data_IF_467581524266
#
_entry.id   IF_467581524266
#
_cell.length_a   1.000
_cell.length_b   1.000
_cell.length_c   1.000
_cell.angle_alpha   90.00
_cell.angle_beta   90.00
_cell.angle_gamma   90.00
#
_symmetry.space_group_name_H-M   'P 1'
#
loop_
_entity.id
_entity.type
_entity.pdbx_description
1 polymer ?
#
# COMPACT_ATOMS: atom_id res chain seq x y z
N UNK A 1 43.46 7.48 16.87
CA UNK A 1 42.61 6.95 16.47
C UNK A 1 41.26 6.77 16.53
N UNK A 2 40.24 7.14 15.88
CA UNK A 2 39.08 7.10 16.42
C UNK A 2 38.29 5.42 16.36
N UNK A 3 38.65 5.16 17.08
CA UNK A 3 37.99 3.70 17.04
C UNK A 3 36.38 4.01 16.46
N UNK A 4 36.22 3.02 15.46
CA UNK A 4 35.04 2.66 14.81
C UNK A 4 33.65 2.08 15.36
N UNK A 5 32.53 2.49 14.72
CA UNK A 5 31.19 1.77 15.76
C UNK A 5 31.67 0.19 15.56
N UNK A 6 32.30 -0.11 14.17
CA UNK A 6 31.96 -1.63 14.41
C UNK A 6 32.98 -2.18 15.11
N UNK A 7 34.17 -1.30 15.57
CA UNK A 7 35.01 -2.07 16.24
C UNK A 7 34.79 -2.08 17.71
N UNK A 8 34.24 -1.10 18.07
CA UNK A 8 33.76 -1.21 19.87
C UNK A 8 32.74 -2.00 19.98
N UNK A 9 31.66 -2.08 18.93
CA UNK A 9 30.55 -3.41 19.07
C UNK A 9 31.14 -4.71 18.65
N UNK A 10 32.27 -4.73 18.25
CA UNK A 10 33.09 -6.12 18.39
C UNK A 10 33.80 -6.67 19.30
N UNK A 11 34.28 -5.64 19.74
CA UNK A 11 35.05 -5.44 20.66
C UNK A 11 33.92 -6.02 22.09
N UNK A 12 32.15 -5.98 22.28
CA UNK A 12 31.86 -6.46 23.07
C UNK A 12 31.40 -7.87 23.40
N UNK A 13 31.71 -8.42 21.79
CA UNK A 13 32.00 -10.03 21.58
C UNK A 13 33.45 -10.72 21.56
N UNK A 14 34.27 -9.82 22.31
CA UNK A 14 35.71 -10.25 21.48
C UNK A 14 36.11 -11.00 20.89
N UNK A 15 36.13 -10.06 19.71
CA UNK A 15 35.99 -10.53 18.26
C UNK A 15 36.78 -9.04 17.68
N UNK A 16 37.81 -9.65 16.91
CA UNK A 16 38.71 -8.44 15.92
C UNK A 16 37.34 -7.92 15.37
N UNK A 17 37.30 -6.50 14.24
CA UNK A 17 36.34 -6.04 13.65
C UNK A 17 35.95 -6.85 12.01
N UNK A 18 36.89 -7.56 11.48
CA UNK A 18 37.42 -8.18 10.76
C UNK A 18 36.37 -9.73 10.60
N UNK A 19 36.42 -10.09 11.72
CA UNK A 19 36.15 -11.13 12.23
C UNK A 19 34.16 -11.02 12.71
N UNK A 20 34.29 -9.83 13.07
CA UNK A 20 32.52 -9.21 13.54
C UNK A 20 31.90 -9.06 11.91
N UNK A 21 32.66 -8.37 11.43
CA UNK A 21 31.92 -8.26 10.05
C UNK A 21 31.84 -9.56 9.20
N UNK A 22 32.73 -10.43 8.86
CA UNK A 22 32.82 -11.58 8.12
C UNK A 22 31.86 -12.35 8.66
N UNK A 23 31.40 -12.60 10.07
CA UNK A 23 30.02 -12.97 10.86
C UNK A 23 28.97 -12.81 11.05
N UNK A 24 29.04 -11.63 10.73
CA UNK A 24 27.64 -10.83 10.64
C UNK A 24 26.93 -10.45 9.07
N UNK A 25 28.16 -10.46 8.02
CA UNK A 25 27.62 -10.56 6.87
C UNK A 25 27.21 -11.97 6.52
N UNK A 26 27.52 -13.26 6.64
CA UNK A 26 27.25 -14.22 6.61
C UNK A 26 25.97 -15.10 7.01
N UNK A 27 25.92 -14.36 8.85
CA UNK A 27 24.83 -15.20 8.96
C UNK A 27 23.40 -14.37 9.63
N UNK A 28 23.66 -13.05 9.16
CA UNK A 28 22.22 -12.41 9.13
C UNK A 28 22.37 -11.08 8.63
N UNK A 29 23.54 -10.80 7.54
CA UNK A 29 22.43 -10.39 6.13
C UNK A 29 22.20 -11.29 4.86
N UNK A 30 23.36 -11.62 4.70
CA UNK A 30 23.91 -13.10 3.37
C UNK A 30 23.18 -12.33 2.03
N UNK A 31 23.66 -11.06 2.09
CA UNK A 31 23.91 -10.49 0.76
C UNK A 31 24.96 -9.35 1.01
N UNK A 32 25.45 -8.74 -0.60
CA UNK A 32 26.64 -8.39 -0.89
C UNK A 32 25.60 -6.47 0.43
N UNK A 33 26.45 -5.48 0.63
CA UNK A 33 26.23 -4.34 1.66
C UNK A 33 27.38 -3.43 1.54
N UNK A 34 26.75 -2.20 1.58
CA UNK A 34 27.92 -1.24 1.62
C UNK A 34 28.86 -1.00 2.76
N UNK A 35 29.78 0.09 2.90
CA UNK A 35 30.10 0.29 4.40
C UNK A 35 29.45 1.09 4.98
N UNK A 36 28.62 1.88 4.60
CA UNK A 36 27.77 2.46 5.47
C UNK A 36 26.43 2.31 5.59
N UNK A 37 25.48 1.45 4.96
CA UNK A 37 24.45 0.41 5.48
C UNK A 37 24.99 -0.55 6.59
N UNK A 38 26.40 -1.44 6.30
CA UNK A 38 26.42 -2.09 7.42
C UNK A 38 27.36 -1.36 8.73
N UNK A 39 27.43 -0.07 8.69
CA UNK A 39 27.95 0.75 9.97
C UNK A 39 26.52 1.26 10.52
N UNK A 40 25.40 1.68 9.57
CA UNK A 40 24.17 1.81 10.26
C UNK A 40 23.47 0.68 10.73
N UNK A 41 23.04 -0.71 10.17
CA UNK A 41 22.92 -1.47 10.82
C UNK A 41 23.17 -1.60 12.54
N UNK A 42 24.63 -1.95 12.23
CA UNK A 42 25.74 -1.92 13.87
C UNK A 42 25.03 -0.79 14.47
N UNK A 43 24.97 0.53 14.03
CA UNK A 43 24.55 1.41 15.09
C UNK A 43 23.26 1.48 15.67
N UNK A 44 22.38 0.66 14.85
CA UNK A 44 20.67 0.29 15.28
C UNK A 44 21.04 -0.46 15.80
N UNK A 45 21.64 -1.63 15.61
CA UNK A 45 21.76 -2.56 16.49
C UNK A 45 22.08 -2.89 17.76
N UNK A 46 22.91 -2.11 18.11
CA UNK A 46 23.67 -1.08 19.27
C UNK A 46 22.82 -0.52 19.93
N UNK A 47 22.60 -0.20 19.73
CA UNK A 47 21.25 1.40 20.00
C UNK A 47 20.22 0.54 20.91
N UNK A 48 19.63 -0.47 20.29
CA UNK A 48 18.41 -1.22 20.85
C UNK A 48 19.29 -2.51 21.89
N UNK A 49 20.67 -2.14 21.52
CA UNK A 49 21.02 -3.25 22.58
C UNK A 49 20.90 -4.94 22.22
N UNK A 50 20.72 -4.95 21.10
CA UNK A 50 20.06 -6.16 20.12
C UNK A 50 21.48 -6.48 19.37
N UNK A 51 21.62 -8.41 19.82
CA UNK A 51 22.92 -9.01 19.20
C UNK A 51 22.36 -9.66 17.94
N UNK A 52 22.88 -9.23 16.65
CA UNK A 52 23.54 -9.87 15.54
C UNK A 52 23.26 -11.11 15.39
N UNK A 53 24.57 -11.60 16.08
CA UNK A 53 25.09 -12.93 16.15
C UNK A 53 24.04 -14.19 16.91
N UNK A 54 23.33 -13.66 17.29
CA UNK A 54 22.19 -14.65 17.91
C UNK A 54 20.49 -14.49 17.13
N UNK A 55 20.66 -13.76 15.96
CA UNK A 55 19.17 -13.63 15.25
C UNK A 55 18.59 -12.58 15.79
N UNK A 56 19.05 -11.86 17.17
CA UNK A 56 17.86 -11.35 17.16
C UNK A 56 17.53 -9.50 16.48
N UNK A 57 18.29 -9.36 15.79
CA UNK A 57 18.11 -8.61 14.89
C UNK A 57 18.97 -9.06 13.08
N UNK A 58 18.48 -8.94 12.17
CA UNK A 58 19.00 -8.89 10.89
C UNK A 58 18.64 -7.54 10.11
N UNK A 59 19.45 -8.00 8.63
CA UNK A 59 19.25 -7.34 7.79
C UNK A 59 18.30 -7.60 6.36
N UNK A 60 17.64 -7.04 5.77
CA UNK A 60 16.80 -7.49 4.59
C UNK A 60 17.30 -6.63 3.33
N UNK A 61 16.79 -7.00 2.45
CA UNK A 61 17.63 -6.02 1.13
C UNK A 61 16.43 -4.78 0.90
N UNK A 62 16.07 -3.36 1.31
CA UNK A 62 15.63 -2.44 0.86
C UNK A 62 15.24 -2.46 -0.50
N UNK A 63 13.78 -2.18 -1.48
CA UNK A 63 13.55 -1.83 -2.66
C UNK A 63 14.00 -0.41 -2.70
N UNK A 64 14.51 0.05 -4.01
CA UNK A 64 15.47 1.34 -3.88
C UNK A 64 16.74 0.63 -3.64
N UNK A 65 17.61 0.11 -3.24
CA UNK A 65 19.31 0.21 -2.58
C UNK A 65 18.85 0.30 -1.15
N UNK A 66 20.21 0.08 -0.48
CA UNK A 66 20.08 -0.06 1.52
C UNK A 66 19.80 -0.98 1.11
N UNK A 67 19.58 -1.07 2.93
CA UNK A 67 18.64 -1.84 3.96
C UNK A 67 17.85 -2.10 4.28
N UNK A 68 17.34 -2.69 5.12
CA UNK A 68 15.85 -2.61 6.03
C UNK A 68 16.27 -3.30 7.40
N UNK A 69 16.53 -2.89 8.50
CA UNK A 69 16.40 -4.09 9.44
C UNK A 69 15.23 -4.39 9.92
N UNK A 70 15.92 -5.60 10.17
CA UNK A 70 14.59 -6.65 10.87
C UNK A 70 14.83 -7.13 12.37
N UNK A 71 13.94 -6.75 13.28
CA UNK A 71 14.16 -7.89 14.50
C UNK A 71 13.32 -9.42 14.57
N UNK A 72 14.43 -9.77 14.47
CA UNK A 72 13.32 -10.87 14.96
C UNK A 72 12.92 -11.39 16.24
N UNK A 73 11.99 -12.03 16.31
CA UNK A 73 11.14 -12.72 17.44
C UNK A 73 12.38 -12.98 19.11
N UNK A 74 12.93 -13.44 18.64
CA UNK A 74 14.03 -13.63 20.14
C UNK A 74 14.50 -11.90 20.54
N UNK A 75 14.56 -11.15 19.40
CA UNK A 75 15.12 -9.92 19.80
C UNK A 75 13.54 -8.72 20.29
N UNK A 76 12.66 -9.35 19.94
CA UNK A 76 11.60 -8.71 20.66
C UNK A 76 11.26 -9.20 21.60
N UNK A 77 11.62 -10.25 22.37
CA UNK A 77 11.30 -10.61 23.56
C UNK A 77 12.12 -9.88 24.38
N UNK A 78 13.26 -10.07 23.84
CA UNK A 78 14.65 -9.35 24.63
C UNK A 78 14.36 -7.80 24.65
N UNK A 79 13.56 -7.35 24.29
CA UNK A 79 13.36 -5.73 23.95
C UNK A 79 12.09 -5.37 24.97
N UNK A 80 10.94 -6.43 24.80
CA UNK A 80 9.54 -5.86 25.77
C UNK A 80 10.39 -6.36 27.44
N UNK A 81 11.41 -7.93 27.39
CA UNK A 81 11.95 -7.89 28.74
C UNK A 81 12.74 -6.58 29.54
N UNK A 82 13.39 -6.23 28.60
CA UNK A 82 14.48 -5.79 28.76
C UNK A 82 13.91 -3.93 29.44
N UNK A 83 12.31 -4.03 29.49
CA UNK A 83 11.95 -2.86 30.24
C UNK A 83 11.50 -2.81 31.40
N UNK A 84 11.80 -1.70 32.42
CA UNK A 84 12.01 -1.76 33.51
C UNK A 84 10.04 -1.93 33.87
N UNK A 85 9.65 -1.09 33.71
CA UNK A 85 7.84 -0.77 33.50
C UNK A 85 7.20 -2.34 33.03
N UNK A 86 7.65 -3.31 32.75
CA UNK A 86 7.29 -4.58 32.23
C UNK A 86 6.99 -5.31 33.06
N UNK A 87 5.82 -5.88 33.20
CA UNK A 87 4.96 -6.44 34.49
C UNK A 87 4.56 -8.00 34.09
N UNK A 88 4.37 -8.08 32.69
CA UNK A 88 3.79 -9.43 32.29
C UNK A 88 3.75 -9.31 30.69
N UNK A 89 2.95 -10.84 29.98
CA UNK A 89 2.32 -10.47 28.86
C UNK A 89 1.45 -11.93 28.78
N UNK A 90 0.29 -11.80 28.36
CA UNK A 90 -0.76 -12.77 28.07
C UNK A 90 -0.85 -12.92 26.77
N UNK A 91 -0.89 -14.08 25.63
CA UNK A 91 -2.06 -14.05 24.72
C UNK A 91 -2.79 -15.05 24.93
N UNK A 92 -4.31 -14.61 23.71
CA UNK A 92 -5.56 -15.11 24.19
C UNK A 92 -5.92 -15.60 22.53
N UNK A 93 -5.90 -16.31 22.09
CA UNK A 93 -6.48 -16.92 20.91
C UNK A 93 -7.89 -17.34 20.83
N UNK A 94 -8.41 -16.19 19.78
CA UNK A 94 -9.91 -16.08 19.36
C UNK A 94 -10.20 -17.17 17.85
N UNK A 95 -11.09 -17.58 18.37
CA UNK A 95 -11.25 -18.90 17.21
C UNK A 95 -13.19 -18.07 16.78
N UNK A 96 -13.27 -18.50 15.40
CA UNK A 96 -14.56 -18.33 15.08
C UNK A 96 -16.13 -18.73 15.57
N UNK A 97 -17.30 -19.13 14.84
CA UNK A 97 -18.11 -20.21 14.83
C UNK A 97 -17.53 -21.62 14.63
N UNK A 98 -16.80 -22.21 13.37
CA UNK A 98 -16.46 -23.14 13.54
C UNK A 98 -15.48 -23.43 14.21
N UNK A 99 -14.90 -22.88 14.92
CA UNK A 99 -13.78 -23.49 15.70
C UNK A 99 -11.89 -23.10 15.03
N UNK A 100 -12.28 -22.45 14.18
CA UNK A 100 -10.98 -21.92 13.43
C UNK A 100 -10.35 -20.87 14.10
N UNK A 101 -8.99 -20.64 14.01
CA UNK A 101 -8.31 -19.58 14.44
C UNK A 101 -8.36 -18.10 13.54
N UNK A 102 -9.00 -17.34 14.62
CA UNK A 102 -9.46 -15.84 13.61
C UNK A 102 -8.78 -14.97 14.22
N UNK A 103 -8.20 -14.61 15.28
CA UNK A 103 -7.47 -13.68 15.69
C UNK A 103 -6.71 -13.95 16.83
N UNK A 104 -5.81 -13.31 17.27
CA UNK A 104 -4.77 -13.59 18.19
C UNK A 104 -4.51 -12.00 19.07
N UNK A 105 -4.75 -11.84 20.40
CA UNK A 105 -4.82 -11.30 20.97
C UNK A 105 -3.35 -11.31 22.07
N UNK A 106 -2.32 -10.09 21.67
CA UNK A 106 -1.42 -9.37 23.18
C UNK A 106 -1.91 -8.99 23.68
N UNK A 107 -1.49 -9.35 25.29
CA UNK A 107 -2.08 -8.61 26.61
C UNK A 107 -0.59 -8.10 27.37
N UNK A 108 0.02 -6.46 27.04
CA UNK A 108 0.76 -6.27 28.21
C UNK A 108 0.50 -5.42 29.32
N UNK A 109 1.23 -6.30 30.63
CA UNK A 109 0.98 -5.49 31.66
C UNK A 109 2.23 -4.69 32.31
N UNK A 110 1.63 -3.22 32.44
CA UNK A 110 2.99 -2.46 32.92
C UNK A 110 2.72 -2.32 34.47
N UNK A 111 3.85 -1.96 35.08
CA UNK A 111 3.88 -2.08 36.55
C UNK A 111 3.26 -0.41 36.65
N UNK A 112 3.36 0.67 35.98
CA UNK A 112 2.86 1.64 36.18
C UNK A 112 1.40 1.94 35.77
N UNK A 113 0.82 0.95 35.12
CA UNK A 113 -0.60 1.57 33.90
C UNK A 113 -1.56 0.60 35.25
N UNK A 114 -2.63 0.68 35.60
CA UNK A 114 -3.74 -0.17 36.53
C UNK A 114 -4.36 -0.77 35.18
N UNK A 115 -3.88 -0.27 34.18
CA UNK A 115 -4.72 -1.31 32.83
C UNK A 115 -3.51 -1.58 31.90
N UNK A 116 -3.76 -3.02 31.46
CA UNK A 116 -2.88 -3.40 31.11
C UNK A 116 -2.86 -2.61 29.18
N UNK A 117 -1.71 -2.49 28.63
CA UNK A 117 -1.78 -2.09 26.72
C UNK A 117 -2.15 -3.96 25.94
N UNK A 118 -3.42 -3.68 25.12
CA UNK A 118 -3.69 -4.72 24.77
C UNK A 118 -3.93 -4.53 23.28
N UNK A 119 -3.56 -5.15 21.94
CA UNK A 119 -3.55 -5.11 20.15
C UNK A 119 -4.14 -7.57 20.10
N UNK A 120 -5.06 -6.76 19.08
CA UNK A 120 -5.26 -8.13 18.54
C UNK A 120 -5.06 -7.89 17.11
N UNK A 121 -4.33 -8.59 16.27
CA UNK A 121 -3.99 -9.23 15.47
C UNK A 121 -5.02 -10.11 14.29
N UNK A 122 -5.69 -9.94 13.16
CA UNK A 122 -6.36 -10.66 12.76
C UNK A 122 -5.88 -11.68 11.62
N UNK A 123 -6.01 -12.80 11.74
CA UNK A 123 -5.42 -13.72 10.79
C UNK A 123 -5.79 -13.47 9.31
N UNK A 124 -6.52 -13.13 9.34
CA UNK A 124 -7.35 -12.92 7.64
C UNK A 124 -6.58 -11.69 7.00
N UNK A 125 -5.99 -10.34 7.91
CA UNK A 125 -5.08 -9.66 7.46
C UNK A 125 -3.40 -9.72 7.62
N UNK A 126 -3.08 -10.64 8.10
CA UNK A 126 -2.04 -10.93 8.56
C UNK A 126 -1.33 -11.86 7.88
N UNK A 127 -2.04 -13.06 7.18
CA UNK A 127 -1.65 -13.92 6.67
C UNK A 127 -1.08 -13.84 5.28
N UNK A 128 0.59 -14.32 5.06
CA UNK A 128 0.80 -14.70 3.51
C UNK A 128 1.05 -15.84 3.29
N UNK A 129 1.07 -15.92 1.88
CA UNK A 129 1.13 -17.04 0.51
C UNK A 129 2.74 -17.28 1.19
N UNK A 130 2.92 -17.88 2.20
CA UNK A 130 4.16 -17.71 2.57
C UNK A 130 5.39 -19.73 3.35
N UNK A 131 5.87 -20.47 3.34
CA UNK A 131 5.95 -21.55 3.87
C UNK A 131 5.75 -21.68 5.18
N UNK A 132 6.42 -20.50 5.90
CA UNK A 132 6.27 -20.29 7.65
C UNK A 132 4.54 -20.19 7.76
N UNK A 133 3.90 -19.26 6.93
CA UNK A 133 2.70 -19.22 7.22
C UNK A 133 1.35 -20.34 7.11
N UNK A 134 1.96 -20.72 5.99
CA UNK A 134 1.12 -22.39 5.80
C UNK A 134 1.18 -23.26 6.80
N UNK A 135 2.80 -23.26 7.10
CA UNK A 135 3.17 -24.70 8.19
C UNK A 135 3.01 -24.08 9.62
N UNK A 136 2.91 -23.19 10.08
CA UNK A 136 2.45 -22.43 11.25
C UNK A 136 2.13 -21.17 11.62
N UNK A 137 0.57 -20.80 10.97
CA UNK A 137 0.00 -19.55 10.76
C UNK A 137 -0.50 -19.10 12.23
N UNK A 138 -0.82 -19.92 13.18
CA UNK A 138 -0.82 -19.55 14.88
C UNK A 138 0.32 -18.95 15.56
N UNK A 139 1.65 -19.27 15.21
CA UNK A 139 2.51 -19.08 15.73
C UNK A 139 3.25 -17.64 14.90
N UNK A 140 2.72 -17.40 13.56
CA UNK A 140 3.10 -16.32 12.92
C UNK A 140 2.65 -15.09 13.29
N UNK A 141 1.17 -15.40 13.75
CA UNK A 141 0.07 -14.39 13.99
C UNK A 141 0.08 -14.07 15.78
N UNK A 142 0.61 -15.42 16.40
CA UNK A 142 1.00 -14.97 17.68
C UNK A 142 2.50 -14.04 17.72
N UNK A 143 3.17 -13.92 17.01
CA UNK A 143 4.44 -13.16 16.67
C UNK A 143 4.09 -11.77 16.21
N UNK A 144 3.53 -11.72 15.50
CA UNK A 144 2.64 -10.36 14.93
C UNK A 144 1.71 -10.07 16.11
N UNK A 145 0.83 -10.26 16.43
CA UNK A 145 0.67 -9.68 17.90
C UNK A 145 1.51 -9.15 18.85
N UNK A 146 2.83 -9.89 19.36
CA UNK A 146 3.16 -9.56 20.22
C UNK A 146 4.23 -8.53 19.91
N UNK A 147 4.62 -8.35 18.58
CA UNK A 147 5.49 -7.28 18.34
C UNK A 147 4.41 -6.26 17.75
N UNK A 148 3.76 -5.88 17.66
CA UNK A 148 2.65 -4.69 17.66
C UNK A 148 2.26 -4.19 19.10
N UNK A 149 1.68 -5.33 20.06
CA UNK A 149 1.43 -4.49 21.71
C UNK A 149 2.60 -4.23 22.19
N UNK A 150 3.89 -4.14 21.67
CA UNK A 150 4.85 -4.13 22.19
C UNK A 150 5.38 -2.60 21.93
N UNK A 151 4.83 -2.28 20.70
CA UNK A 151 5.36 -1.09 19.66
C UNK A 151 4.36 -0.58 20.63
N UNK A 152 3.20 -0.51 20.40
CA UNK A 152 1.83 0.21 21.57
C UNK A 152 2.35 0.35 22.50
N UNK A 153 2.94 -0.77 23.61
CA UNK A 153 3.61 0.12 24.71
C UNK A 153 4.49 0.31 25.60
N UNK A 154 5.34 0.71 24.34
CA UNK A 154 7.11 1.42 24.66
C UNK A 154 7.34 1.70 23.66
N UNK A 155 7.12 2.06 22.17
CA UNK A 155 7.11 2.81 21.52
C UNK A 155 8.36 2.76 20.08
N UNK A 156 8.01 1.80 19.69
CA UNK A 156 9.15 1.11 19.13
C UNK A 156 8.93 1.66 17.59
N UNK A 157 9.47 2.70 17.07
CA UNK A 157 8.86 3.27 15.76
C UNK A 157 9.74 3.50 14.61
N UNK A 158 11.28 2.56 14.41
CA UNK A 158 11.96 2.46 13.52
C UNK A 158 12.54 1.07 13.73
N UNK A 159 11.83 -0.21 14.43
CA UNK A 159 12.39 -1.30 14.07
C UNK A 159 10.72 -2.51 13.55
N UNK A 160 11.42 -3.45 13.01
CA UNK A 160 10.19 -4.09 12.09
C UNK A 160 10.36 -5.43 11.95
N UNK A 161 9.54 -6.33 11.91
CA UNK A 161 9.16 -7.63 11.55
C UNK A 161 9.70 -7.68 10.05
N UNK A 162 9.81 -8.84 9.51
CA UNK A 162 10.10 -9.02 8.24
C UNK A 162 8.91 -9.23 7.46
N UNK A 163 7.34 -9.71 7.94
CA UNK A 163 6.14 -9.41 7.14
C UNK A 163 6.09 -7.99 7.03
N UNK A 164 5.96 -7.18 7.79
CA UNK A 164 5.65 -5.66 7.91
C UNK A 164 7.01 -5.39 6.72
N UNK A 165 8.43 -5.72 6.61
CA UNK A 165 9.13 -4.78 5.73
C UNK A 165 8.58 -5.08 4.31
N UNK A 166 7.88 -6.43 4.67
CA UNK A 166 7.34 -6.98 2.72
C UNK A 166 6.80 -5.87 2.63
N UNK A 167 5.28 -5.55 3.31
CA UNK A 167 4.24 -5.45 3.13
C UNK A 167 4.75 -3.84 3.03
N UNK A 168 6.28 -3.02 3.28
CA UNK A 168 6.39 -1.70 3.08
C UNK A 168 7.26 -1.62 1.46
N UNK A 169 7.93 -2.82 1.46
CA UNK A 169 8.39 -3.19 -0.05
C UNK A 169 7.45 -3.41 -0.84
N UNK A 170 6.36 -4.09 -0.50
CA UNK A 170 4.98 -4.32 -1.82
C UNK A 170 4.44 -3.00 -1.93
N UNK A 171 4.18 -1.84 -0.67
CA UNK A 171 3.60 -0.87 -1.21
C UNK A 171 4.27 0.40 -1.95
N UNK A 172 5.92 0.17 -1.74
CA UNK A 172 6.75 1.09 -2.47
C UNK A 172 6.80 0.65 -4.07
N UNK A 173 6.68 -0.86 -4.58
CA UNK A 173 6.66 -1.37 -6.01
C UNK A 173 5.27 -0.74 -6.28
N UNK A 174 4.27 -0.34 -5.52
CA UNK A 174 2.84 -0.09 -6.30
C UNK A 174 2.96 1.05 -6.38
N UNK A 175 3.32 2.66 -5.55
CA UNK A 175 4.12 3.38 -5.53
C UNK A 175 4.33 4.04 -7.08
N UNK A 176 5.92 3.07 -6.81
CA UNK A 176 7.21 3.06 -8.18
C UNK A 176 5.89 2.77 -9.72
N UNK A 177 5.48 1.69 -9.32
CA UNK A 177 4.99 1.44 -10.65
C UNK A 177 3.48 1.91 -11.17
N UNK A 178 2.83 2.78 -10.37
CA UNK A 178 2.20 3.85 -10.60
C UNK A 178 1.91 4.70 -11.72
N UNK A 179 2.45 3.92 -13.04
CA UNK A 179 2.27 5.05 -14.03
C UNK A 179 0.31 5.71 -13.81
N UNK A 180 0.50 7.31 -13.62
CA UNK A 180 -0.65 7.93 -13.68
C UNK A 180 -1.54 7.42 -15.17
N UNK A 181 -0.84 6.71 -16.44
CA UNK A 181 -1.33 6.39 -17.19
C UNK A 181 -2.01 5.37 -17.85
N UNK A 182 -1.89 4.79 -16.25
CA UNK A 182 -2.67 3.17 -16.28
C UNK A 182 -3.60 3.49 -14.93
N UNK A 183 -4.40 4.46 -14.75
CA UNK A 183 -5.32 5.51 -13.61
C UNK A 183 -6.58 4.78 -15.16
N UNK A 184 -7.52 3.75 -14.74
CA UNK A 184 -8.27 3.38 -15.23
C UNK A 184 -9.84 4.80 -15.25
N UNK A 185 -10.30 5.03 -16.22
CA UNK A 185 -11.20 5.58 -16.68
C UNK A 185 -12.36 5.66 -15.46
N UNK A 186 -12.39 6.81 -14.78
CA UNK A 186 -13.36 7.34 -13.34
C UNK A 186 -15.25 6.47 -13.88
N UNK A 187 -15.59 6.20 -13.04
CA UNK A 187 -17.21 6.01 -12.72
C UNK A 187 -18.40 7.16 -13.70
N UNK A 188 -17.63 8.43 -12.97
CA UNK A 188 -18.20 9.67 -13.63
C UNK A 188 -17.89 9.97 -14.97
N UNK A 189 -16.62 9.48 -15.33
CA UNK A 189 -15.99 10.00 -16.86
C UNK A 189 -16.62 9.12 -17.44
N UNK A 190 -16.89 7.76 -17.10
CA UNK A 190 -16.98 6.74 -18.14
C UNK A 190 -19.16 7.20 -18.33
N UNK A 191 -19.72 7.65 -17.29
CA UNK A 191 -20.78 8.10 -17.59
C UNK A 191 -21.57 8.75 -18.49
N UNK A 192 -20.48 10.05 -18.33
CA UNK A 192 -20.51 11.10 -19.12
C UNK A 192 -19.93 11.01 -20.59
N UNK A 193 -19.48 9.86 -21.13
CA UNK A 193 -19.20 9.59 -22.12
C UNK A 193 -19.97 8.63 -22.29
N UNK A 194 -20.69 7.32 -21.79
CA UNK A 194 -21.82 6.81 -22.16
C UNK A 194 -23.08 7.82 -22.54
N UNK A 195 -23.26 8.44 -21.89
CA UNK A 195 -24.57 9.49 -22.25
C UNK A 195 -23.96 10.68 -23.94
N UNK A 196 -22.74 11.33 -23.85
CA UNK A 196 -22.82 11.97 -24.91
C UNK A 196 -22.76 10.97 -26.25
N UNK A 197 -22.30 9.61 -25.77
CA UNK A 197 -22.31 8.78 -27.38
C UNK A 197 -23.33 8.47 -27.50
N UNK A 198 -24.32 8.30 -26.63
CA UNK A 198 -26.02 8.24 -26.65
C UNK A 198 -26.16 9.05 -27.89
N UNK A 199 -26.12 10.56 -27.25
CA UNK A 199 -26.57 12.33 -27.83
C UNK A 199 -25.98 12.29 -29.35
N UNK A 200 -24.66 11.78 -29.76
CA UNK A 200 -24.00 12.12 -30.82
C UNK A 200 -24.41 10.64 -31.98
N UNK A 201 -25.22 9.86 -31.69
CA UNK A 201 -25.27 8.44 -32.23
C UNK A 201 -23.85 7.18 -32.01
N UNK A 202 -22.49 8.18 -31.53
CA UNK A 202 -21.83 7.49 -31.58
C UNK A 202 -21.76 5.77 -31.26
N UNK A 203 -21.38 5.23 -32.02
CA UNK A 203 -21.52 3.89 -32.41
C UNK A 203 -20.31 3.13 -30.89
N UNK A 204 -20.35 2.09 -30.22
CA UNK A 204 -19.09 1.99 -29.26
C UNK A 204 -18.13 1.40 -29.23
N UNK A 205 -18.23 0.11 -31.03
CA UNK A 205 -17.12 -0.07 -31.65
C UNK A 205 -16.08 0.90 -32.19
N UNK A 206 -16.59 2.09 -32.53
CA UNK A 206 -15.40 3.39 -32.98
C UNK A 206 -14.86 3.96 -31.81
N UNK A 207 -15.17 4.15 -30.59
CA UNK A 207 -14.58 4.49 -29.41
C UNK A 207 -13.68 3.37 -29.00
N UNK A 208 -13.89 2.45 -28.79
CA UNK A 208 -13.48 0.59 -28.25
C UNK A 208 -11.93 1.06 -29.67
N UNK A 209 -12.22 0.48 -30.62
CA UNK A 209 -11.20 0.74 -31.95
C UNK A 209 -9.78 1.77 -31.58
N UNK A 210 -10.85 3.24 -31.20
CA UNK A 210 -9.77 4.17 -31.00
C UNK A 210 -8.96 4.33 -29.65
N UNK A 211 -9.54 3.60 -28.55
CA UNK A 211 -8.97 3.31 -27.40
C UNK A 211 -7.62 2.12 -27.59
N UNK A 212 -7.96 1.16 -28.32
CA UNK A 212 -7.29 0.03 -28.58
C UNK A 212 -7.62 -1.20 -27.24
N UNK A 213 -8.99 -1.14 -26.86
CA UNK A 213 -9.32 -1.66 -26.07
C UNK A 213 -10.72 -2.92 -26.01
N UNK A 214 -10.92 -3.93 -25.40
CA UNK A 214 -12.42 -4.62 -25.08
C UNK A 214 -13.13 -4.42 -24.96
N UNK A 215 -13.08 -3.23 -23.85
CA UNK A 215 -14.30 -2.90 -22.62
C UNK A 215 -14.09 -1.03 -22.60
N UNK A 216 -15.75 -0.45 -22.88
CA UNK A 216 -15.19 0.84 -22.34
C UNK A 216 -14.81 1.33 -20.71
N UNK A 217 -14.92 0.20 -19.79
CA UNK A 217 -14.28 0.10 -18.76
C UNK A 217 -12.78 -0.57 -18.43
N UNK A 218 -12.33 -0.46 -19.76
CA UNK A 218 -10.32 -0.91 -19.68
C UNK A 218 -9.98 0.54 -20.10
N UNK A 219 -10.47 1.54 -20.64
CA UNK A 219 -9.99 2.65 -21.10
C UNK A 219 -9.52 3.50 -20.20
N UNK A 220 -8.02 3.95 -20.75
CA UNK A 220 -7.45 4.71 -19.35
C UNK A 220 -7.66 6.12 -19.06
N UNK A 221 -7.83 7.07 -17.79
CA UNK A 221 -8.33 7.85 -17.59
C UNK A 221 -8.07 8.89 -18.76
N UNK A 222 -6.59 9.29 -19.38
CA UNK A 222 -6.09 10.11 -20.16
C UNK A 222 -6.91 9.51 -21.83
N UNK A 223 -7.08 9.09 -22.48
CA UNK A 223 -8.16 8.42 -23.36
C UNK A 223 -9.36 8.61 -23.08
N UNK A 224 -9.60 8.29 -22.07
CA UNK A 224 -11.29 8.79 -21.72
C UNK A 224 -11.68 9.97 -21.73
N UNK A 225 -10.13 11.10 -21.24
CA UNK A 225 -10.49 12.59 -21.19
C UNK A 225 -10.61 13.10 -22.68
N UNK A 226 -9.37 12.46 -23.78
CA UNK A 226 -9.70 12.79 -25.12
C UNK A 226 -10.90 12.19 -25.53
N UNK A 227 -11.75 11.25 -25.02
CA UNK A 227 -12.72 10.72 -26.35
C UNK A 227 -14.03 11.36 -25.57
N UNK A 228 -14.14 11.80 -24.59
CA UNK A 228 -15.15 12.94 -24.12
C UNK A 228 -15.13 14.39 -24.80
N UNK A 229 -14.23 14.76 -24.63
CA UNK A 229 -13.84 15.93 -25.60
C UNK A 229 -14.15 16.20 -26.75
N UNK A 230 -13.58 14.94 -28.04
CA UNK A 230 -14.10 14.58 -28.93
C UNK A 230 -15.73 14.73 -29.33
N UNK A 231 -15.94 13.77 -28.26
CA UNK A 231 -18.16 14.10 -28.25
C UNK A 231 -18.52 14.88 -27.92
N UNK A 232 -17.86 16.08 -27.00
CA UNK A 232 -18.24 16.85 -27.41
C UNK A 232 -18.20 17.93 -28.16
N UNK A 233 -17.23 17.89 -28.31
CA UNK A 233 -17.39 18.48 -30.09
C UNK A 233 -18.45 18.07 -31.19
N UNK A 234 -18.44 16.91 -31.13
CA UNK A 234 -19.22 16.48 -32.25
C UNK A 234 -20.95 16.63 -32.02
N UNK A 235 -21.08 16.94 -30.65
CA UNK A 235 -22.43 17.44 -30.32
C UNK A 235 -22.85 18.84 -30.20
N UNK A 236 -21.35 19.52 -30.30
CA UNK A 236 -21.54 21.24 -30.54
C UNK A 236 -22.26 21.50 -32.47
N UNK A 237 -21.67 20.30 -33.04
CA UNK A 237 -21.62 20.67 -34.56
C UNK A 237 -23.10 20.08 -35.04
N UNK A 238 -23.24 18.94 -34.08
CA UNK A 238 -25.03 18.31 -34.70
C UNK A 238 -25.81 19.72 -34.38
N UNK A 239 -25.98 20.29 -32.86
CA UNK A 239 -26.54 21.18 -32.65
C UNK A 239 -26.14 22.54 -33.75
N UNK A 240 -25.32 22.83 -34.15
CA UNK A 240 -25.18 24.06 -35.42
C UNK A 240 -25.64 23.75 -36.47
N UNK A 241 -25.60 22.81 -37.02
CA UNK A 241 -26.40 21.95 -37.74
C UNK A 241 -27.67 21.91 -37.93
N UNK A 242 -28.65 21.80 -36.58
CA UNK A 242 -30.07 21.73 -36.97
C UNK A 242 -30.48 23.02 -36.34
N UNK A 243 -29.67 24.14 -36.11
CA UNK A 243 -30.06 25.57 -35.94
C UNK A 243 -30.05 26.10 -36.98
N UNK A 244 -29.15 25.61 -38.32
CA UNK A 244 -28.57 26.05 -39.75
C UNK A 244 -30.02 25.55 -40.40
N UNK A 245 -30.58 24.31 -40.27
CA UNK A 245 -31.87 23.42 -40.78
C UNK A 245 -32.74 23.71 -40.62
N UNK A 246 -33.13 24.72 -39.49
CA UNK A 246 -34.47 25.55 -39.35
C UNK A 246 -35.23 26.71 -40.23
N UNK A 247 -36.16 26.34 -41.36
CA UNK A 247 -36.61 27.37 -42.57
C UNK A 247 -36.95 28.54 -41.95
N UNK A 248 -36.78 29.29 -42.53
CA UNK A 248 -37.56 30.76 -42.43
C UNK A 248 -38.86 31.05 -42.30
N UNK A 249 -39.67 31.40 -41.86
CA UNK A 249 -41.03 31.78 -41.84
C UNK A 249 -41.89 32.22 -43.62
N UNK A 250 -42.55 31.26 -44.17
CA UNK A 250 -43.09 31.53 -45.38
C UNK A 250 -43.82 32.77 -45.21
N UNK A 251 -43.72 34.29 -45.49
CA UNK A 251 -44.80 35.12 -46.07
C UNK A 251 -44.74 35.21 -47.79
N UNK A 252 -45.86 35.68 -48.20
CA UNK A 252 -46.97 35.87 -47.84
C UNK A 252 -47.95 34.81 -48.92
N UNK A 253 -49.28 35.72 -49.01
CA UNK A 253 -49.97 36.04 -49.84
C UNK A 253 -51.09 36.52 -49.80
N UNK A 254 -51.84 37.41 -49.53
CA UNK A 254 -52.92 38.35 -49.20
C UNK A 254 -53.54 38.76 -50.87
N UNK A 255 -54.77 37.92 -51.02
CA UNK A 255 -55.81 38.32 -51.97
C UNK A 255 -57.09 39.18 -51.28
N UNK A 256 -57.29 40.03 -51.38
CA UNK A 256 -58.13 40.55 -52.41
C UNK A 256 -59.58 40.63 -51.81
N UNK A 257 -60.49 41.30 -50.89
CA UNK A 257 -61.79 41.76 -51.06
C UNK A 257 -62.71 41.26 -52.15
N UNK A 258 -64.14 40.96 -52.46
CA UNK A 258 -65.20 41.43 -52.78
C UNK A 258 -66.23 41.29 -51.76
N UNK A 259 -67.13 42.14 -51.72
CA UNK A 259 -68.35 42.55 -51.75
C UNK A 259 -69.08 41.63 -50.97
N UNK A 260 -70.05 41.62 -50.26
CA UNK A 260 -71.42 42.90 -50.20
C UNK A 260 -72.32 41.71 -49.59
N UNK A 261 -73.66 42.16 -49.35
CA UNK A 261 -74.44 43.59 -48.79
C UNK A 261 -74.72 43.74 -47.58
N UNK A 262 -75.47 44.96 -46.74
CA UNK A 262 -77.04 45.21 -46.69
C UNK A 262 -77.36 45.64 -45.40
N UNK A 263 -77.00 47.05 -45.37
CA UNK A 263 -78.43 47.53 -45.53
C UNK A 263 -78.37 47.98 -47.03
#
# INVERSE_FOLDING_TARGET
MTTSIVEKVAQKYNLSEQEFRKKIIKNCINFNISKEDFEDFIYLADGYKLNPLRKEIYAVPKRGGGIEAVVGIKGWYKLIRSQDDYDGIDIIYQHDNNGKLHAAQCIIYLKSKKYPIKFTEFLEECRRDTEHWRKSSSRMLCYKAITQCARLAFGFDDIYDEDEVDCINEAFINEVNHNPQDERISHDLLAQIKELMKQTKTEEEKVLSFAEVASLTEISHETGQIILEGLKERQRFQMEEEQQALPSPKQPNTPTQQDLPGV
#
